data_IF_826789495196
#
_entry.id   IF_826789495196
#
_cell.length_a   1.000
_cell.length_b   1.000
_cell.length_c   1.000
_cell.angle_alpha   90.00
_cell.angle_beta   90.00
_cell.angle_gamma   90.00
#
_symmetry.space_group_name_H-M   'P 1'
#
loop_
_entity.id
_entity.type
_entity.pdbx_description
1 polymer ?
#
# COMPACT_ATOMS: atom_id res chain seq x y z
N UNK A 1 -22.02 2.07 0.33
CA UNK A 1 -20.74 2.98 0.97
C UNK A 1 -20.96 2.47 2.66
N UNK A 2 -19.46 1.94 3.30
CA UNK A 2 -19.77 1.82 5.06
C UNK A 2 -19.92 2.67 5.22
N UNK A 3 -21.02 2.56 6.35
CA UNK A 3 -21.52 3.90 7.30
C UNK A 3 -19.76 4.64 8.12
N UNK A 4 -19.85 6.17 7.88
CA UNK A 4 -18.76 6.61 8.14
C UNK A 4 -18.84 6.77 9.98
N UNK A 5 -17.98 5.90 10.59
CA UNK A 5 -17.36 5.48 12.09
C UNK A 5 -17.83 6.91 12.69
N UNK A 6 -18.69 6.98 14.05
CA UNK A 6 -18.79 8.13 15.25
C UNK A 6 -18.22 7.21 16.30
N UNK A 7 -17.59 8.63 17.18
CA UNK A 7 -16.72 8.15 18.26
C UNK A 7 -17.25 6.95 19.39
N UNK A 8 -18.65 6.91 19.48
CA UNK A 8 -19.42 5.93 20.19
C UNK A 8 -18.96 4.50 19.26
N UNK A 9 -18.92 4.40 17.75
CA UNK A 9 -19.11 3.71 17.25
C UNK A 9 -17.31 2.72 17.48
N UNK A 10 -16.33 3.74 16.82
CA UNK A 10 -15.38 3.20 17.32
C UNK A 10 -14.95 2.51 18.60
N UNK A 11 -15.12 3.37 19.68
CA UNK A 11 -15.00 3.12 20.87
C UNK A 11 -15.40 1.63 21.46
N UNK A 12 -17.16 1.29 20.60
CA UNK A 12 -17.02 -0.40 20.74
C UNK A 12 -16.56 -1.01 20.40
N UNK A 13 -16.07 -1.03 18.57
CA UNK A 13 -16.08 -1.86 17.88
C UNK A 13 -14.32 -1.96 18.40
N UNK A 14 -13.72 -1.23 18.39
CA UNK A 14 -11.78 -1.25 19.30
C UNK A 14 -12.44 -1.69 20.64
N UNK A 15 -13.26 -1.82 21.79
CA UNK A 15 -13.26 -2.32 22.92
C UNK A 15 -12.46 -1.10 23.63
N UNK A 16 -12.39 0.68 23.47
CA UNK A 16 -11.98 1.08 24.26
C UNK A 16 -13.05 2.46 24.68
N UNK A 17 -12.44 2.96 25.63
CA UNK A 17 -13.17 4.05 26.35
C UNK A 17 -13.39 5.54 25.23
N UNK A 18 -14.52 5.74 25.60
CA UNK A 18 -14.88 7.02 24.57
C UNK A 18 -13.88 8.35 24.88
N UNK A 19 -13.62 8.79 26.17
CA UNK A 19 -12.79 9.36 26.31
C UNK A 19 -11.47 9.36 25.62
N UNK A 20 -10.73 8.15 25.73
CA UNK A 20 -9.74 7.34 25.09
C UNK A 20 -9.50 7.50 23.13
N UNK A 21 -10.67 7.35 23.00
CA UNK A 21 -11.10 7.41 21.24
C UNK A 21 -11.10 8.79 21.16
N UNK A 22 -11.60 9.33 21.89
CA UNK A 22 -12.29 11.22 21.35
C UNK A 22 -10.26 11.78 21.57
N UNK A 23 -9.39 11.22 22.25
CA UNK A 23 -8.00 11.38 22.33
C UNK A 23 -7.32 11.23 21.07
N UNK A 24 -7.30 9.98 21.10
CA UNK A 24 -6.53 9.36 19.92
C UNK A 24 -6.93 9.88 18.18
N UNK A 25 -8.62 10.19 18.01
CA UNK A 25 -9.22 11.11 17.15
C UNK A 25 -8.56 12.11 16.92
N UNK A 26 -8.27 13.05 18.27
CA UNK A 26 -7.76 14.26 18.24
C UNK A 26 -6.67 14.27 17.87
N UNK A 27 -5.98 13.61 17.84
CA UNK A 27 -3.94 13.56 17.74
C UNK A 27 -3.97 12.80 16.49
N UNK A 28 -5.04 12.23 15.97
CA UNK A 28 -4.98 11.89 14.06
C UNK A 28 -5.69 13.06 13.29
N UNK A 29 -6.54 13.59 13.77
CA UNK A 29 -6.88 14.72 12.94
C UNK A 29 -5.33 16.07 13.08
N UNK A 30 -4.88 16.09 14.25
CA UNK A 30 -3.75 17.05 14.32
C UNK A 30 -2.71 16.76 13.31
N UNK A 31 -2.63 15.08 13.17
CA UNK A 31 -1.43 14.75 12.70
C UNK A 31 -1.93 15.09 10.70
N UNK A 32 -3.61 15.75 10.37
CA UNK A 32 -3.96 15.23 9.39
C UNK A 32 -4.37 13.52 8.35
N UNK A 33 -4.14 12.99 9.31
CA UNK A 33 -4.94 11.75 8.75
C UNK A 33 -5.94 11.37 9.04
N UNK A 34 -6.76 12.14 10.00
CA UNK A 34 -8.50 11.99 9.78
C UNK A 34 -9.04 13.75 9.46
N UNK A 35 -10.17 13.10 9.13
CA UNK A 35 -10.90 14.59 9.09
C UNK A 35 -11.94 14.03 9.03
N UNK A 36 -12.72 15.45 10.38
CA UNK A 36 -14.03 15.14 10.95
C UNK A 36 -14.78 15.95 10.03
N UNK A 37 -15.54 14.77 9.68
CA UNK A 37 -16.74 15.14 8.28
C UNK A 37 -18.26 15.93 8.72
N UNK A 38 -18.12 16.42 9.77
CA UNK A 38 -18.99 17.08 10.82
C UNK A 38 -20.51 16.31 11.35
N UNK A 39 -21.52 16.40 11.36
CA UNK A 39 -22.80 15.83 11.66
C UNK A 39 -23.21 15.43 10.87
N UNK A 40 -23.43 13.79 11.26
CA UNK A 40 -24.42 13.49 9.99
C UNK A 40 -26.03 13.62 10.62
N UNK A 41 -26.96 13.20 9.68
CA UNK A 41 -28.43 13.26 9.89
C UNK A 41 -29.11 11.54 10.13
N UNK A 42 -29.75 11.67 11.73
CA UNK A 42 -29.81 10.24 11.80
C UNK A 42 -31.44 10.31 12.26
N UNK A 43 -32.10 9.66 11.99
CA UNK A 43 -33.45 9.71 11.87
C UNK A 43 -33.60 9.35 13.50
N UNK A 44 -33.87 10.32 14.31
CA UNK A 44 -34.41 10.40 15.64
C UNK A 44 -33.41 10.44 16.45
N UNK A 45 -32.51 11.62 16.86
CA UNK A 45 -31.77 11.60 18.12
C UNK A 45 -30.78 12.36 17.87
N UNK A 46 -29.76 12.78 18.37
CA UNK A 46 -28.40 13.71 18.50
C UNK A 46 -27.37 13.45 18.04
N UNK A 47 -27.04 14.40 16.77
CA UNK A 47 -26.50 14.03 15.68
C UNK A 47 -24.93 13.67 16.21
N UNK A 48 -24.48 12.65 15.43
CA UNK A 48 -22.83 12.56 15.89
C UNK A 48 -21.97 13.13 15.25
N UNK A 49 -21.12 13.03 15.79
CA UNK A 49 -20.12 13.69 14.37
C UNK A 49 -19.15 12.69 14.16
N UNK A 50 -19.03 12.32 12.68
CA UNK A 50 -18.55 11.65 11.92
C UNK A 50 -16.89 11.50 11.30
N UNK A 51 -16.74 10.85 11.26
CA UNK A 51 -14.55 10.66 10.86
C UNK A 51 -14.76 9.90 9.94
N UNK A 52 -13.86 10.77 9.02
CA UNK A 52 -13.22 9.53 7.70
C UNK A 52 -11.56 10.03 7.31
N UNK A 53 -10.92 8.91 6.71
CA UNK A 53 -9.58 9.10 6.78
C UNK A 53 -8.72 10.16 5.12
N UNK A 54 -8.11 11.10 5.89
CA UNK A 54 -8.01 12.23 4.44
C UNK A 54 -7.33 11.84 3.89
N UNK A 55 -7.75 11.77 2.14
CA UNK A 55 -6.92 11.21 1.39
C UNK A 55 -5.39 11.84 1.14
N UNK A 56 -4.68 12.77 1.34
CA UNK A 56 -3.42 13.50 1.27
C UNK A 56 -2.54 13.19 2.32
N UNK A 57 -2.87 12.54 3.42
CA UNK A 57 -2.48 12.46 4.50
C UNK A 57 -0.87 11.26 4.04
N UNK A 58 -1.22 9.99 3.95
CA UNK A 58 -0.45 8.79 3.60
C UNK A 58 -0.47 7.99 2.16
N UNK A 59 0.39 8.07 1.45
CA UNK A 59 0.00 7.29 -0.05
C UNK A 59 1.42 5.86 0.72
N UNK A 60 1.23 4.88 -0.71
CA UNK A 60 1.77 3.49 -0.78
C UNK A 60 2.37 4.01 -2.01
N UNK A 61 3.59 2.94 -2.31
CA UNK A 61 3.70 2.67 -3.83
C UNK A 61 4.12 1.34 -3.89
N UNK A 62 3.29 0.81 -5.24
CA UNK A 62 3.65 0.18 -5.74
C UNK A 62 4.50 -0.72 -7.13
N UNK A 63 5.19 -1.76 -6.89
CA UNK A 63 5.76 -1.79 -8.62
C UNK A 63 5.47 -3.62 -8.75
N UNK A 64 5.39 -3.40 -9.72
CA UNK A 64 5.29 -4.91 -10.68
C UNK A 64 6.38 -5.13 -11.73
N UNK A 65 7.37 -5.99 -11.34
CA UNK A 65 8.80 -6.22 -12.06
C UNK A 65 8.12 -7.43 -12.68
N UNK A 66 7.89 -7.01 -13.92
CA UNK A 66 7.53 -8.25 -14.64
C UNK A 66 8.51 -9.01 -15.82
N UNK A 67 8.29 -9.89 -16.60
CA UNK A 67 9.46 -9.93 -17.44
C UNK A 67 9.99 -9.35 -18.63
N UNK A 68 8.72 -8.25 -19.33
CA UNK A 68 8.86 -7.53 -20.29
C UNK A 68 8.38 -6.17 -20.20
N UNK A 69 8.13 -6.05 -18.81
CA UNK A 69 7.66 -4.09 -18.13
C UNK A 69 7.94 -4.03 -16.64
N UNK A 70 7.92 -3.07 -16.73
CA UNK A 70 7.78 -2.62 -14.83
C UNK A 70 6.76 -1.34 -15.26
N UNK A 71 5.75 -2.06 -14.06
CA UNK A 71 4.27 -1.06 -13.80
C UNK A 71 4.65 -0.61 -12.44
N UNK A 72 4.37 0.67 -12.03
CA UNK A 72 4.67 1.69 -10.98
C UNK A 72 3.70 2.55 -10.48
N UNK A 73 2.74 2.26 -9.41
CA UNK A 73 1.73 3.04 -9.01
C UNK A 73 1.40 3.79 -7.41
N UNK A 74 1.14 4.97 -7.48
CA UNK A 74 0.62 5.38 -6.03
C UNK A 74 -0.93 5.22 -5.91
N UNK A 75 -0.68 5.16 -4.60
CA UNK A 75 -2.39 4.75 -4.25
C UNK A 75 -2.24 6.33 -2.78
N UNK A 76 -3.62 6.36 -2.66
CA UNK A 76 -3.99 6.83 -1.17
C UNK A 76 -4.28 5.74 -0.62
N UNK A 77 -5.02 6.58 0.66
CA UNK A 77 -5.74 5.80 1.83
C UNK A 77 -6.75 4.71 1.47
N UNK A 78 -7.59 5.18 0.36
CA UNK A 78 -8.48 4.97 -0.08
C UNK A 78 -8.21 3.93 -1.16
N UNK A 79 -7.27 4.04 -1.81
CA UNK A 79 -6.84 2.88 -3.13
C UNK A 79 -7.26 3.91 -3.72
N UNK A 80 -7.31 4.86 -4.14
CA UNK A 80 -7.57 5.92 -5.14
C UNK A 80 -6.19 6.11 -6.17
N UNK A 81 -5.45 5.34 -7.23
CA UNK A 81 -4.62 5.73 -8.08
C UNK A 81 -4.36 6.82 -8.47
N UNK A 82 -3.48 7.66 -7.57
CA UNK A 82 -2.76 8.96 -7.69
C UNK A 82 -1.81 9.25 -9.27
N UNK A 83 -1.17 8.01 -9.57
CA UNK A 83 -0.31 8.23 -10.66
C UNK A 83 0.29 6.80 -10.56
N UNK A 84 0.01 6.23 -12.23
CA UNK A 84 0.63 5.01 -12.85
C UNK A 84 1.28 5.33 -14.19
N UNK A 85 2.57 4.39 -14.11
CA UNK A 85 3.12 4.69 -15.22
C UNK A 85 3.68 3.08 -15.26
N UNK A 86 3.82 2.49 -16.92
CA UNK A 86 4.57 1.44 -17.33
C UNK A 86 5.74 1.56 -18.56
N UNK A 87 6.57 1.26 -17.65
CA UNK A 87 7.84 0.94 -18.68
C UNK A 87 7.70 -0.25 -19.80
N UNK A 88 7.72 -0.15 -20.90
CA UNK A 88 7.56 -1.08 -21.76
C UNK A 88 8.78 -1.57 -22.27
N UNK A 89 9.79 -0.67 -21.94
CA UNK A 89 11.32 -1.22 -22.53
C UNK A 89 12.42 -1.73 -21.49
N UNK A 90 11.68 -1.95 -20.35
CA UNK A 90 11.94 -2.87 -19.64
C UNK A 90 12.14 -4.61 -19.82
N UNK A 91 13.57 -4.82 -19.88
CA UNK A 91 13.41 -6.44 -19.55
C UNK A 91 13.89 -7.20 -18.46
N UNK A 92 13.70 -8.08 -17.68
CA UNK A 92 14.04 -8.73 -16.62
C UNK A 92 15.12 -9.71 -16.70
N UNK A 93 16.01 -9.67 -16.50
CA UNK A 93 17.06 -10.08 -16.35
C UNK A 93 17.95 -10.78 -14.95
N UNK A 94 18.23 -11.72 -14.98
CA UNK A 94 19.19 -12.38 -13.88
C UNK A 94 20.61 -12.02 -13.84
N UNK A 95 21.34 -10.63 -13.81
CA UNK A 95 21.93 -10.33 -13.57
C UNK A 95 22.21 -8.76 -12.97
N UNK A 96 23.38 -8.23 -12.47
CA UNK A 96 23.70 -7.42 -11.25
C UNK A 96 23.44 -5.80 -11.43
N UNK A 97 23.41 -5.51 -13.08
CA UNK A 97 22.69 -4.22 -13.86
C UNK A 97 21.57 -4.23 -13.98
N UNK A 98 21.05 -5.48 -13.94
CA UNK A 98 19.58 -5.68 -13.89
C UNK A 98 18.56 -4.65 -12.66
N UNK A 99 19.26 -5.46 -11.36
CA UNK A 99 18.88 -5.30 -10.39
C UNK A 99 19.23 -3.76 -10.03
N UNK A 100 20.61 -3.18 -10.41
CA UNK A 100 20.44 -1.90 -10.49
C UNK A 100 19.57 -0.78 -11.37
N UNK A 101 19.12 -1.27 -12.36
CA UNK A 101 18.24 -0.52 -13.32
C UNK A 101 16.89 -0.58 -12.75
N UNK A 102 16.15 -1.70 -11.58
CA UNK A 102 15.14 -2.09 -10.88
C UNK A 102 15.03 -0.85 -9.79
N UNK A 103 16.14 -0.70 -9.22
CA UNK A 103 16.65 -0.01 -7.94
C UNK A 103 16.19 1.68 -8.34
N UNK A 104 17.50 1.96 -9.31
CA UNK A 104 17.61 3.36 -10.06
C UNK A 104 16.13 3.62 -10.61
N UNK A 105 15.47 3.08 -11.51
CA UNK A 105 13.84 3.52 -11.99
C UNK A 105 12.73 3.47 -11.08
N UNK A 106 13.06 2.41 -9.80
CA UNK A 106 11.94 2.77 -8.68
C UNK A 106 12.03 4.24 -8.26
N UNK A 107 13.81 3.97 -7.52
CA UNK A 107 14.03 5.85 -6.87
C UNK A 107 13.48 6.91 -7.90
N UNK A 108 13.59 6.65 -9.47
CA UNK A 108 13.47 7.86 -9.90
C UNK A 108 11.88 7.98 -9.69
N UNK A 109 10.91 6.70 -10.35
CA UNK A 109 9.16 6.88 -9.88
C UNK A 109 8.98 7.81 -8.50
N UNK A 110 10.02 7.60 -7.49
CA UNK A 110 9.40 7.93 -6.43
C UNK A 110 9.34 9.58 -6.69
N UNK A 111 10.83 9.79 -6.81
CA UNK A 111 11.67 11.34 -6.93
C UNK A 111 10.15 12.02 -7.60
N UNK A 112 9.99 11.34 -8.55
CA UNK A 112 9.04 12.38 -9.64
C UNK A 112 7.55 11.97 -9.16
N UNK A 113 7.33 11.24 -8.55
CA UNK A 113 5.73 10.97 -8.68
C UNK A 113 4.90 12.27 -8.12
N UNK A 114 5.81 13.67 -7.68
CA UNK A 114 5.05 14.78 -7.36
C UNK A 114 4.33 14.54 -5.79
N UNK A 115 4.45 13.38 -5.16
CA UNK A 115 4.40 12.93 -3.46
C UNK A 115 5.90 13.51 -2.59
N UNK A 116 5.47 14.20 -1.45
CA UNK A 116 6.57 14.21 -0.76
C UNK A 116 6.94 13.00 -0.29
N UNK A 117 7.87 11.90 -0.57
CA UNK A 117 8.91 11.20 0.12
C UNK A 117 8.40 10.71 1.96
N UNK A 118 8.38 11.34 2.53
CA UNK A 118 7.79 11.90 3.94
C UNK A 118 6.83 10.60 4.46
N UNK A 119 5.35 11.10 3.27
CA UNK A 119 3.73 10.81 3.33
C UNK A 119 3.93 8.84 2.80
N UNK A 120 4.85 8.71 1.79
CA UNK A 120 5.02 7.09 1.10
C UNK A 120 5.39 6.38 2.39
N UNK A 121 4.12 5.83 3.18
CA UNK A 121 4.87 4.88 4.22
C UNK A 121 5.44 3.81 3.80
N UNK A 122 4.91 3.35 2.41
CA UNK A 122 5.48 1.86 1.86
C UNK A 122 5.47 1.37 0.58
N UNK A 123 5.96 0.46 0.06
CA UNK A 123 6.29 0.13 -1.11
C UNK A 123 6.35 -1.23 -1.23
N UNK A 124 5.26 -1.73 -2.43
CA UNK A 124 4.91 -3.29 -2.26
C UNK A 124 5.70 -3.24 -3.86
N UNK A 125 6.62 -4.34 -3.58
CA UNK A 125 7.42 -4.87 -4.71
C UNK A 125 6.64 -6.33 -5.73
N UNK A 126 6.37 -6.32 -6.48
CA UNK A 126 5.67 -7.27 -7.03
C UNK A 126 7.38 -8.60 -8.35
N UNK A 127 7.77 -9.19 -8.01
CA UNK A 127 8.28 -10.10 -8.82
C UNK A 127 8.00 -11.47 -9.81
N UNK A 128 8.48 -11.71 -10.94
CA UNK A 128 7.52 -12.76 -11.18
C UNK A 128 8.82 -13.77 -10.86
N UNK A 129 8.24 -15.26 -10.65
CA UNK A 129 9.04 -16.24 -10.34
C UNK A 129 8.53 -16.35 -8.28
N UNK A 130 9.38 -17.29 -7.87
CA UNK A 130 9.29 -18.08 -6.44
C UNK A 130 10.00 -17.00 -5.38
N UNK A 131 9.52 -16.07 -4.51
CA UNK A 131 9.68 -15.38 -3.61
C UNK A 131 9.03 -16.16 -2.17
N UNK A 132 10.35 -15.59 -1.37
CA UNK A 132 9.75 -15.97 0.46
C UNK A 132 9.58 -14.19 1.09
N UNK A 133 8.17 -13.61 0.85
CA UNK A 133 7.83 -12.71 1.94
C UNK A 133 8.41 -12.16 2.73
N UNK A 134 8.82 -13.61 3.89
CA UNK A 134 8.90 -13.33 5.38
C UNK A 134 10.81 -13.14 5.23
N UNK A 135 11.24 -13.38 4.35
CA UNK A 135 12.61 -13.45 4.22
C UNK A 135 13.60 -12.16 2.87
N UNK A 136 12.47 -11.92 1.94
CA UNK A 136 12.59 -11.15 1.23
C UNK A 136 13.57 -11.27 0.07
N UNK A 137 13.47 -12.49 0.24
CA UNK A 137 14.29 -13.49 -0.97
C UNK A 137 13.42 -13.87 -2.27
N UNK A 138 14.34 -13.50 -3.71
CA UNK A 138 13.77 -14.02 -4.77
C UNK A 138 14.84 -15.33 -5.02
N UNK A 139 13.52 -16.47 -5.36
CA UNK A 139 14.77 -17.98 -4.95
C UNK A 139 15.07 -18.49 -7.17
N UNK A 140 14.63 -17.08 -8.20
CA UNK A 140 14.99 -17.31 -9.30
C UNK A 140 15.87 -16.07 -9.75
N UNK A 141 15.60 -14.92 -9.65
CA UNK A 141 16.23 -13.43 -9.84
C UNK A 141 17.15 -13.21 -8.70
N UNK A 142 18.02 -12.54 -9.34
CA UNK A 142 19.33 -12.12 -7.96
C UNK A 142 19.95 -12.83 -6.74
N UNK A 143 20.01 -14.04 -7.19
CA UNK A 143 19.93 -14.89 -5.88
C UNK A 143 21.68 -14.94 -5.52
N UNK A 144 22.83 -14.62 -6.38
CA UNK A 144 24.06 -14.47 -5.78
C UNK A 144 24.17 -13.53 -4.98
N UNK A 145 23.44 -12.99 -4.30
CA UNK A 145 23.13 -11.96 -3.28
C UNK A 145 23.32 -12.27 -2.00
N UNK A 146 24.24 -12.16 -1.46
CA UNK A 146 24.04 -12.64 0.53
C UNK A 146 22.86 -12.04 1.34
N UNK A 147 22.46 -10.10 0.56
CA UNK A 147 21.49 -9.66 0.97
C UNK A 147 20.14 -10.10 0.43
N UNK A 148 18.73 -9.62 0.69
CA UNK A 148 17.89 -9.75 0.60
C UNK A 148 17.27 -9.08 -0.88
N UNK A 149 16.65 -9.01 -1.66
CA UNK A 149 16.28 -8.18 -3.01
C UNK A 149 15.41 -7.23 -2.14
N UNK A 150 14.23 -7.65 -0.95
CA UNK A 150 13.82 -6.52 -0.28
C UNK A 150 14.53 -6.11 0.03
N UNK A 151 15.75 -6.02 0.98
CA UNK A 151 16.40 -5.33 1.96
C UNK A 151 17.22 -3.98 0.93
N UNK A 152 17.96 -4.87 -0.51
CA UNK A 152 19.05 -4.05 -1.39
C UNK A 152 17.52 -3.10 -1.79
N UNK A 153 16.38 -2.92 -1.99
CA UNK A 153 15.76 -1.90 -2.58
C UNK A 153 14.87 -0.74 -1.44
N UNK A 154 15.15 -2.03 -0.42
CA UNK A 154 14.89 -0.84 0.92
C UNK A 154 15.32 0.16 0.96
N UNK A 155 17.22 -0.16 0.85
CA UNK A 155 18.05 0.48 1.59
C UNK A 155 18.17 1.50 0.24
N UNK A 156 17.97 1.34 -0.72
CA UNK A 156 18.29 2.13 -2.34
C UNK A 156 17.30 3.64 -1.80
N UNK A 157 15.90 3.21 -1.62
CA UNK A 157 14.49 4.41 -1.78
C UNK A 157 14.48 4.39 -0.54
N UNK A 158 15.29 3.87 0.68
CA UNK A 158 14.51 4.74 2.17
C UNK A 158 13.22 4.61 2.13
N UNK A 159 12.55 3.54 1.87
CA UNK A 159 10.97 3.21 1.90
C UNK A 159 10.98 1.43 2.53
N UNK A 160 10.30 1.29 3.50
CA UNK A 160 9.82 0.35 3.94
C UNK A 160 9.15 -0.64 2.56
N UNK A 161 10.05 -1.76 2.49
CA UNK A 161 9.61 -2.81 1.62
C UNK A 161 8.92 -3.81 1.64
N UNK A 162 7.82 -3.99 0.91
CA UNK A 162 7.21 -5.83 1.07
C UNK A 162 7.32 -6.04 -0.26
N UNK A 163 8.34 -7.51 -0.31
CA UNK A 163 8.34 -8.34 -1.70
C UNK A 163 7.59 -9.32 -1.20
N UNK A 164 7.05 -9.52 -2.74
CA UNK A 164 5.82 -10.54 -2.96
C UNK A 164 6.06 -11.27 -4.65
N UNK A 165 5.76 -12.59 -4.72
CA UNK A 165 5.27 -12.87 -5.65
C UNK A 165 4.41 -11.96 -6.74
N UNK A 166 4.20 -11.76 -8.06
CA UNK A 166 3.34 -11.22 -8.78
C UNK A 166 2.05 -11.75 -8.73
N UNK A 167 2.00 -13.18 -9.13
CA UNK A 167 0.58 -14.05 -9.34
C UNK A 167 -0.38 -13.93 -7.98
N UNK A 168 0.62 -14.29 -6.49
CA UNK A 168 0.22 -14.25 -5.69
C UNK A 168 -0.25 -12.21 -5.30
N UNK A 169 0.36 -11.81 -5.34
CA UNK A 169 0.04 -10.03 -5.09
C UNK A 169 -1.30 -9.83 -5.93
N UNK A 170 -1.45 -10.25 -7.28
CA UNK A 170 -2.37 -10.16 -8.14
C UNK A 170 -3.78 -11.21 -7.42
N UNK A 171 -4.06 -12.10 -7.35
CA UNK A 171 -4.45 -12.84 -6.11
C UNK A 171 -5.18 -12.25 -5.16
N UNK A 172 -4.08 -11.75 -4.00
CA UNK A 172 -4.63 -11.06 -2.95
C UNK A 172 -5.59 -9.69 -3.45
N UNK A 173 -5.02 -8.80 -4.68
CA UNK A 173 -5.81 -7.79 -4.68
C UNK A 173 -7.06 -7.90 -5.41
N UNK A 174 -7.35 -9.11 -6.14
CA UNK A 174 -8.77 -9.19 -6.68
C UNK A 174 -9.52 -9.92 -5.93
N UNK A 175 -8.98 -11.02 -4.93
CA UNK A 175 -9.81 -11.31 -3.78
C UNK A 175 -10.22 -10.36 -2.44
N UNK A 176 -9.60 -9.46 -2.39
CA UNK A 176 -9.52 -8.04 -1.60
C UNK A 176 -10.43 -6.89 -2.52
N UNK A 177 -10.36 -6.37 -3.41
CA UNK A 177 -10.81 -5.67 -4.27
C UNK A 177 -12.48 -5.89 -5.15
N UNK A 178 -12.19 -7.30 -5.50
CA UNK A 178 -13.28 -8.07 -6.42
C UNK A 178 -14.39 -8.05 -4.98
N UNK A 179 -15.56 -7.82 -5.44
CA UNK A 179 -16.81 -7.59 -4.33
C UNK A 179 -17.73 -9.29 -4.09
N UNK A 180 -16.21 -10.26 -4.70
CA UNK A 180 -17.13 -11.46 -4.29
C UNK A 180 -16.03 -12.05 -2.90
N UNK A 181 -16.51 -11.26 -1.95
CA UNK A 181 -16.15 -11.69 -0.44
C UNK A 181 -16.74 -12.88 0.16
N UNK A 182 -17.86 -13.84 -0.83
CA UNK A 182 -18.52 -14.55 -0.18
C UNK A 182 -17.68 -16.54 -0.63
N UNK A 183 -16.75 -16.28 -1.34
CA UNK A 183 -16.73 -17.22 -2.01
C UNK A 183 -15.39 -17.42 -0.99
N UNK A 184 -14.67 -18.14 -0.22
CA UNK A 184 -13.83 -18.97 0.81
C UNK A 184 -12.31 -19.48 -0.43
N UNK A 185 -12.47 -19.81 -1.72
CA UNK A 185 -11.93 -20.50 -2.14
C UNK A 185 -11.78 -19.51 -3.32
N UNK A 186 -10.52 -19.24 -3.62
CA UNK A 186 -10.37 -18.81 -5.03
C UNK A 186 -8.86 -19.47 -5.76
N UNK A 187 -8.88 -19.56 -6.74
CA UNK A 187 -7.66 -20.03 -8.16
C UNK A 187 -7.70 -18.87 -9.28
N UNK A 188 -6.17 -18.16 -8.74
CA UNK A 188 -6.08 -17.39 -9.77
C UNK A 188 -5.02 -18.01 -11.18
N UNK A 189 -5.49 -18.20 -12.14
CA UNK A 189 -4.75 -18.57 -13.39
C UNK A 189 -3.79 -17.49 -14.68
#
# INVERSE_FOLDING_TARGET
GAALPSMRLLAKELHISVPTITKLVQELIEEKIVNDLGKVETPGGRRPNVFGLANSAIYFAGVNVGRDNMTYVITDLQNNIIKEVTDSSFELQNRPQCLEKICSNIENFINDCGIDRAKILGLGVSIVGRVNPETGRSYMYFTSSEESLRDIIEKRVNIRVLLENDTRARCYAEYNCSRSKEESNVIYL
#
